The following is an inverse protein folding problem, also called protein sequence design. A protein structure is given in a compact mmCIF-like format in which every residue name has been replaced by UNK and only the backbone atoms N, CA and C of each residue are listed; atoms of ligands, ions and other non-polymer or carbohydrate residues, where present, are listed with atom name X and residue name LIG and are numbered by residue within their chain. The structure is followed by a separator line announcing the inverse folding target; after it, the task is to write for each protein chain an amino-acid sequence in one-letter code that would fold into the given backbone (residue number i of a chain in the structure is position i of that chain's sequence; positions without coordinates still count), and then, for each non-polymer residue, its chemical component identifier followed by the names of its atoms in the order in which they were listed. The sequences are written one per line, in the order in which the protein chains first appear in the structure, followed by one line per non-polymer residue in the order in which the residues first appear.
data_IF_680697288087
#
_entry.id   IF_680697288087
#
_cell.length_a   1.000
_cell.length_b   1.000
_cell.length_c   1.000
_cell.angle_alpha   90.00
_cell.angle_beta   90.00
_cell.angle_gamma   90.00
#
_symmetry.space_group_name_H-M   'P 1'
#
loop_
_entity.id
_entity.type
_entity.pdbx_description
1 polymer ?
#
# COMPACT_ATOMS: atom_id res chain seq x y z
N UNK A 1 -24.08 -4.71 -61.56
CA UNK A 1 -23.81 -3.72 -62.62
C UNK A 1 -22.47 -3.39 -61.84
N UNK A 2 -21.40 -3.77 -62.46
CA UNK A 2 -20.64 -4.33 -64.07
C UNK A 2 -19.38 -4.94 -63.64
N UNK A 3 -19.09 -6.25 -64.27
CA UNK A 3 -17.81 -6.59 -64.70
C UNK A 3 -17.16 -5.79 -65.81
N UNK A 4 -15.87 -5.68 -65.99
CA UNK A 4 -15.09 -5.41 -67.32
C UNK A 4 -13.54 -6.02 -66.29
N UNK A 5 -13.05 -7.61 -67.02
CA UNK A 5 -13.09 -7.89 -68.64
C UNK A 5 -12.18 -7.29 -69.49
N UNK A 6 -10.74 -7.86 -69.63
CA UNK A 6 -9.32 -7.38 -70.51
C UNK A 6 -8.55 -7.83 -70.52
N UNK A 7 -8.47 -9.21 -71.63
CA UNK A 7 -7.11 -9.71 -71.74
C UNK A 7 -6.34 -9.25 -73.14
N UNK A 8 -4.94 -9.32 -72.88
CA UNK A 8 -4.28 -9.97 -74.21
C UNK A 8 -2.43 -9.68 -73.99
N UNK A 9 -1.92 -10.19 -73.65
CA UNK A 9 -1.03 -11.33 -74.60
C UNK A 9 0.51 -10.73 -75.40
N UNK A 10 1.59 -10.72 -74.88
CA UNK A 10 2.70 -10.97 -75.67
C UNK A 10 3.87 -11.77 -75.13
N UNK A 11 4.08 -12.67 -76.33
CA UNK A 11 5.36 -13.50 -76.13
C UNK A 11 6.55 -13.37 -76.44
N UNK A 12 7.91 -13.73 -75.13
CA UNK A 12 9.30 -13.74 -75.98
C UNK A 12 9.93 -13.92 -74.77
N UNK A 13 10.80 -14.55 -74.38
CA UNK A 13 11.81 -15.72 -75.90
C UNK A 13 12.49 -16.64 -74.55
N UNK A 14 12.83 -18.09 -75.00
CA UNK A 14 13.57 -18.56 -74.14
C UNK A 14 15.36 -18.13 -74.02
N UNK A 15 16.02 -18.17 -72.60
CA UNK A 15 17.51 -18.74 -73.12
C UNK A 15 17.10 -19.80 -71.35
N UNK A 16 18.04 -20.92 -71.58
CA UNK A 16 18.44 -22.03 -70.85
C UNK A 16 20.15 -21.63 -70.46
N UNK A 17 19.91 -21.70 -69.13
CA UNK A 17 21.59 -22.60 -68.35
C UNK A 17 21.31 -22.11 -66.71
N UNK A 18 20.99 -22.95 -65.91
CA UNK A 18 22.07 -24.54 -65.46
C UNK A 18 22.46 -23.74 -63.99
N UNK A 19 22.12 -25.01 -63.13
CA UNK A 19 22.99 -25.56 -62.03
C UNK A 19 22.04 -25.19 -60.78
N UNK A 20 21.91 -26.72 -60.15
CA UNK A 20 22.19 -27.40 -58.42
C UNK A 20 20.74 -27.40 -58.06
N UNK A 21 20.38 -28.62 -57.14
CA UNK A 21 18.97 -29.30 -57.36
C UNK A 21 18.76 -28.62 -55.84
N UNK A 22 17.45 -28.65 -55.61
CA UNK A 22 16.48 -28.51 -54.42
C UNK A 22 15.54 -30.46 -54.30
N UNK A 23 16.35 -30.56 -53.62
CA UNK A 23 15.49 -32.13 -52.99
C UNK A 23 15.12 -31.43 -52.03
N UNK A 24 13.45 -31.32 -51.62
CA UNK A 24 12.95 -31.56 -50.63
C UNK A 24 13.34 -30.71 -48.74
N UNK A 25 12.01 -29.93 -48.71
CA UNK A 25 12.45 -29.39 -47.33
C UNK A 25 11.81 -30.42 -46.63
N UNK A 26 12.35 -30.76 -45.48
CA UNK A 26 12.08 -30.94 -44.12
C UNK A 26 12.26 -29.70 -43.17
N UNK A 27 11.28 -29.72 -42.00
CA UNK A 27 11.50 -28.22 -41.15
C UNK A 27 12.50 -29.20 -40.03
N UNK A 28 13.48 -28.62 -40.12
CA UNK A 28 14.57 -27.85 -38.96
C UNK A 28 13.92 -27.60 -37.73
N UNK A 29 13.61 -27.50 -36.57
CA UNK A 29 13.29 -26.94 -35.43
C UNK A 29 14.28 -26.22 -35.30
N UNK A 30 14.23 -24.43 -34.92
CA UNK A 30 15.50 -23.97 -34.28
C UNK A 30 15.66 -23.96 -33.13
N UNK A 31 15.87 -24.03 -32.09
CA UNK A 31 15.89 -23.53 -31.04
C UNK A 31 16.55 -22.16 -30.73
N UNK A 32 15.39 -21.57 -29.43
CA UNK A 32 15.66 -20.45 -29.76
C UNK A 32 16.91 -20.34 -28.34
N UNK A 33 17.66 -19.30 -29.25
CA UNK A 33 19.35 -18.74 -28.02
C UNK A 33 18.33 -17.93 -26.95
N UNK A 34 18.52 -19.02 -25.87
CA UNK A 34 18.70 -17.73 -24.58
C UNK A 34 19.30 -16.31 -24.57
N UNK A 35 18.83 -15.34 -24.38
CA UNK A 35 19.43 -14.12 -23.63
C UNK A 35 20.43 -14.42 -22.29
N UNK A 36 21.91 -13.99 -22.72
CA UNK A 36 22.52 -14.15 -21.28
C UNK A 36 22.21 -13.02 -20.30
N UNK A 37 22.17 -13.63 -19.04
CA UNK A 37 21.81 -12.84 -17.93
C UNK A 37 22.84 -11.62 -17.91
N UNK A 38 22.75 -10.28 -17.64
CA UNK A 38 23.70 -9.32 -16.89
C UNK A 38 23.73 -9.60 -16.10
N UNK A 39 24.26 -9.61 -15.13
CA UNK A 39 24.50 -9.80 -14.00
C UNK A 39 24.66 -8.22 -13.24
N UNK A 40 23.43 -8.01 -12.25
CA UNK A 40 23.48 -7.05 -11.68
C UNK A 40 24.46 -6.36 -10.74
N UNK A 41 25.00 -5.45 -10.72
CA UNK A 41 25.50 -4.64 -10.07
C UNK A 41 25.81 -4.96 -8.32
N UNK A 42 26.69 -5.18 -7.41
CA UNK A 42 26.10 -5.86 -6.09
C UNK A 42 25.49 -4.36 -5.38
N UNK A 43 24.52 -4.33 -4.94
CA UNK A 43 23.96 -3.50 -3.79
C UNK A 43 24.68 -2.92 -2.81
N UNK A 44 25.15 -1.52 -2.91
CA UNK A 44 25.43 -1.11 -2.21
C UNK A 44 24.90 -1.26 -0.81
N UNK A 45 25.86 -1.51 -0.03
CA UNK A 45 25.39 -1.30 1.55
C UNK A 45 24.79 -0.18 2.16
N UNK A 46 23.10 -0.21 2.16
CA UNK A 46 22.36 0.45 2.54
C UNK A 46 23.08 1.08 4.27
N UNK A 47 23.96 2.33 4.44
CA UNK A 47 24.41 2.46 5.68
C UNK A 47 22.55 2.98 6.39
N UNK A 48 22.56 1.59 7.13
CA UNK A 48 21.35 2.14 8.08
C UNK A 48 21.77 3.11 9.18
N UNK A 49 21.79 4.20 9.19
CA UNK A 49 21.92 5.73 9.99
C UNK A 49 20.94 5.07 11.74
N UNK A 50 22.71 4.84 11.98
CA UNK A 50 22.45 4.31 13.44
C UNK A 50 22.84 5.48 14.36
N UNK A 51 21.26 5.99 15.26
CA UNK A 51 21.59 6.96 15.72
C UNK A 51 19.74 7.16 16.69
N UNK A 52 19.25 7.79 17.51
CA UNK A 52 18.32 8.55 17.80
C UNK A 52 17.51 9.04 16.92
N UNK A 53 16.29 8.95 16.95
CA UNK A 53 14.98 9.35 16.07
C UNK A 53 15.13 10.62 16.20
N UNK A 54 15.65 11.93 15.45
CA UNK A 54 15.68 13.79 15.20
C UNK A 54 14.55 13.88 14.48
N UNK A 55 13.89 14.93 14.84
CA UNK A 55 12.79 15.89 14.06
C UNK A 55 13.60 16.48 13.22
N UNK A 56 12.92 16.76 11.67
CA UNK A 56 13.63 16.83 10.61
C UNK A 56 12.72 17.88 10.09
N UNK A 57 13.09 19.33 10.05
CA UNK A 57 12.57 20.37 9.68
C UNK A 57 13.73 20.83 8.51
N UNK A 58 13.14 20.82 6.78
CA UNK A 58 13.64 21.53 5.71
C UNK A 58 13.04 22.40 5.08
N UNK A 59 13.31 23.55 4.68
CA UNK A 59 12.72 24.01 4.00
C UNK A 59 13.49 25.02 2.73
N UNK A 60 13.24 24.52 1.46
CA UNK A 60 14.12 25.23 0.19
C UNK A 60 12.69 25.84 -0.89
N UNK A 61 12.91 26.21 -1.83
CA UNK A 61 11.95 26.62 -2.50
C UNK A 61 11.15 25.77 -3.49
N UNK A 62 11.77 24.58 -3.85
CA UNK A 62 10.74 24.11 -4.21
C UNK A 62 9.91 23.01 -3.43
N UNK A 63 10.69 22.62 -2.22
CA UNK A 63 9.95 21.55 -0.98
C UNK A 63 10.11 22.12 0.16
N UNK A 64 9.30 21.61 1.32
CA UNK A 64 8.94 21.18 2.19
C UNK A 64 8.94 20.21 3.39
N UNK A 65 9.61 19.61 3.97
CA UNK A 65 9.74 18.34 4.55
C UNK A 65 9.98 18.74 6.11
N UNK A 66 8.64 18.24 7.43
CA UNK A 66 8.44 18.06 8.44
C UNK A 66 8.28 16.93 8.82
N UNK A 67 9.16 16.15 9.86
CA UNK A 67 9.07 15.23 10.34
C UNK A 67 9.01 14.62 11.63
N UNK A 68 8.20 14.28 12.61
CA UNK A 68 8.23 14.67 14.19
C UNK A 68 8.31 12.74 14.44
N UNK A 69 8.91 12.61 15.59
CA UNK A 69 9.26 11.66 16.11
C UNK A 69 9.15 11.26 17.75
N UNK A 70 8.25 9.82 18.37
CA UNK A 70 7.95 10.41 19.89
C UNK A 70 9.50 10.63 20.06
N UNK A 71 9.53 10.73 21.40
CA UNK A 71 10.32 10.73 22.78
C UNK A 71 10.16 8.98 23.37
N UNK A 72 11.42 8.47 24.22
CA UNK A 72 11.48 7.48 24.74
C UNK A 72 11.76 6.18 24.23
N UNK A 73 11.80 6.23 22.68
CA UNK A 73 12.24 5.21 22.06
C UNK A 73 13.46 4.56 21.80
N UNK A 74 14.79 5.01 22.22
CA UNK A 74 15.95 4.88 22.45
C UNK A 74 16.57 3.12 22.88
N UNK A 75 15.81 2.64 23.55
CA UNK A 75 16.13 1.99 24.16
C UNK A 75 15.44 0.22 23.02
N UNK A 76 15.05 0.74 22.12
CA UNK A 76 14.51 -0.12 20.82
C UNK A 76 14.97 0.57 19.55
N UNK A 77 16.02 0.10 18.97
CA UNK A 77 17.02 0.15 17.78
C UNK A 77 15.94 -0.17 17.04
N UNK A 78 15.79 -1.40 17.10
CA UNK A 78 15.19 -2.36 15.60
C UNK A 78 13.67 -1.60 15.50
N UNK A 79 13.13 -1.10 16.56
CA UNK A 79 11.36 -0.28 16.23
C UNK A 79 11.82 1.21 15.36
N UNK A 80 13.39 1.47 16.56
CA UNK A 80 13.81 2.91 15.39
C UNK A 80 14.05 2.91 14.11
N UNK A 81 14.59 1.92 13.67
CA UNK A 81 14.82 1.69 12.79
C UNK A 81 13.54 1.66 11.08
N UNK A 82 12.95 0.76 11.87
CA UNK A 82 11.65 0.69 11.30
C UNK A 82 10.47 2.27 11.02
N UNK A 83 10.39 2.89 12.23
CA UNK A 83 9.84 4.25 11.66
C UNK A 83 11.02 5.33 11.14
N UNK A 84 12.60 4.98 10.78
CA UNK A 84 13.69 5.91 10.28
C UNK A 84 13.59 5.40 8.58
N UNK A 85 13.27 3.93 8.69
CA UNK A 85 12.87 3.64 7.18
C UNK A 85 11.76 4.20 6.61
N UNK A 86 10.50 3.70 7.15
CA UNK A 86 9.09 4.45 6.69
C UNK A 86 9.35 5.93 6.46
N UNK A 87 9.86 6.51 7.18
CA UNK A 87 10.36 7.81 6.51
C UNK A 87 11.09 8.41 5.64
N UNK A 88 12.35 7.71 5.16
CA UNK A 88 13.21 8.14 4.68
C UNK A 88 12.66 7.50 2.97
N UNK A 89 11.53 6.20 3.64
CA UNK A 89 11.19 6.39 1.60
C UNK A 89 9.79 7.53 1.64
N UNK A 90 9.30 7.42 2.10
CA UNK A 90 8.57 8.99 2.12
C UNK A 90 9.25 10.22 1.52
N UNK A 91 10.15 10.39 2.12
CA UNK A 91 11.02 11.42 1.98
C UNK A 91 11.82 11.19 0.51
N UNK A 92 12.37 10.09 0.33
CA UNK A 92 12.98 9.89 -1.15
C UNK A 92 12.33 9.93 -2.30
N UNK A 93 10.90 9.23 -2.12
CA UNK A 93 9.50 9.68 -2.62
C UNK A 93 9.19 11.11 -3.05
N UNK A 94 9.65 11.98 -2.24
CA UNK A 94 9.29 13.13 -2.65
C UNK A 94 10.31 13.70 -3.10
N UNK A 95 11.62 13.58 -2.86
CA UNK A 95 12.72 13.91 -3.30
C UNK A 95 13.08 13.76 -5.21
N UNK A 96 12.87 12.41 -5.13
CA UNK A 96 11.86 11.89 -6.93
C UNK A 96 11.43 12.79 -8.01
N UNK A 97 10.13 13.08 -7.08
CA UNK A 97 9.17 14.22 -7.60
C UNK A 97 9.93 15.54 -7.54
N UNK A 98 10.96 15.81 -6.87
CA UNK A 98 11.75 17.66 -6.87
C UNK A 98 12.73 17.10 -7.88
N UNK A 99 13.40 16.22 -8.06
CA UNK A 99 14.62 16.24 -9.09
C UNK A 99 13.84 15.71 -10.47
N UNK A 100 12.16 15.51 -10.78
CA UNK A 100 11.66 15.11 -11.52
C UNK A 100 11.04 16.48 -11.99
N UNK A 101 11.18 17.82 -11.27
CA UNK A 101 10.79 19.38 -12.02
C UNK A 101 11.60 19.75 -12.80
N UNK A 102 13.01 19.36 -13.10
CA UNK A 102 14.03 19.70 -13.55
C UNK A 102 14.37 21.37 -13.10
N UNK A 103 14.10 22.36 -14.53
CA UNK A 103 14.13 23.66 -14.47
C UNK A 103 12.71 24.23 -13.98
N UNK A 104 11.87 23.65 -13.37
CA UNK A 104 10.42 23.91 -13.74
C UNK A 104 10.15 24.33 -12.25
N UNK A 105 9.85 25.22 -12.11
CA UNK A 105 9.03 25.76 -11.01
C UNK A 105 7.59 25.61 -10.47
N UNK A 106 7.52 24.66 -9.09
CA UNK A 106 6.26 24.02 -9.13
C UNK A 106 5.09 25.59 -8.46
N UNK A 107 3.77 25.27 -8.85
CA UNK A 107 3.00 26.58 -8.28
C UNK A 107 3.18 26.81 -7.07
N UNK A 108 3.12 25.96 -6.27
CA UNK A 108 3.16 25.68 -4.93
C UNK A 108 4.52 25.13 -4.17
N UNK A 109 5.59 24.80 -3.33
CA UNK A 109 6.10 23.77 -3.06
C UNK A 109 5.48 22.58 -2.82
N UNK A 110 6.67 21.52 -3.02
CA UNK A 110 6.51 20.20 -2.61
C UNK A 110 6.53 19.81 -1.22
N UNK A 111 5.36 19.05 -0.94
CA UNK A 111 5.62 18.97 0.85
C UNK A 111 5.78 17.79 1.25
N UNK A 112 6.46 17.16 2.57
CA UNK A 112 6.27 16.11 3.60
C UNK A 112 5.97 16.26 4.35
N UNK A 113 4.86 16.25 5.13
CA UNK A 113 4.37 15.78 6.09
C UNK A 113 4.16 14.92 7.50
N UNK A 114 4.64 14.81 8.07
CA UNK A 114 4.92 13.09 8.52
C UNK A 114 4.93 13.19 10.37
N UNK A 115 4.06 13.11 10.84
CA UNK A 115 4.22 12.70 12.55
C UNK A 115 3.83 11.85 13.15
N UNK A 116 4.95 11.02 13.73
CA UNK A 116 4.84 9.67 14.36
C UNK A 116 4.55 9.78 15.91
N UNK A 117 3.45 9.28 16.52
CA UNK A 117 3.27 9.30 17.96
C UNK A 117 2.92 7.86 18.40
N UNK A 118 3.69 8.10 19.99
CA UNK A 118 3.06 6.93 20.12
C UNK A 118 2.06 7.02 21.27
N UNK A 119 0.67 5.86 20.60
CA UNK A 119 -0.42 5.73 21.10
C UNK A 119 -0.37 4.64 22.37
N UNK A 120 0.17 3.87 21.79
CA UNK A 120 0.22 2.68 23.44
C UNK A 120 1.53 2.39 23.81
N UNK A 121 1.98 2.19 25.07
CA UNK A 121 3.65 1.65 25.46
C UNK A 121 2.93 0.94 26.81
N UNK A 122 3.62 -0.32 26.35
CA UNK A 122 3.39 -1.43 27.92
C UNK A 122 4.44 -2.18 27.72
N UNK A 123 4.58 -3.44 29.29
CA UNK A 123 5.84 -3.94 29.16
C UNK A 123 5.48 -4.60 28.20
N UNK A 124 4.70 -5.12 27.17
CA UNK A 124 4.29 -6.13 26.05
C UNK A 124 4.71 -5.59 24.75
N UNK A 125 4.01 -4.47 24.91
CA UNK A 125 3.52 -3.67 23.36
C UNK A 125 4.09 -2.05 23.41
N UNK A 126 4.81 -1.91 22.30
CA UNK A 126 4.85 -0.24 21.75
C UNK A 126 3.87 -0.08 20.77
N UNK A 127 3.01 0.66 20.29
CA UNK A 127 2.20 0.89 19.01
C UNK A 127 2.84 2.43 18.58
N UNK A 128 3.15 2.72 17.86
CA UNK A 128 3.30 3.97 17.20
C UNK A 128 2.46 4.00 15.93
N UNK A 129 1.85 5.32 15.78
CA UNK A 129 1.10 5.55 14.47
C UNK A 129 2.23 6.88 13.92
N UNK A 130 1.84 6.45 12.25
CA UNK A 130 2.62 7.89 11.28
C UNK A 130 1.49 8.39 10.79
N UNK A 131 0.82 9.58 10.67
CA UNK A 131 -0.02 10.02 10.25
C UNK A 131 0.40 11.37 9.42
N UNK A 132 0.17 11.99 8.22
CA UNK A 132 0.91 12.81 7.44
C UNK A 132 0.61 12.72 6.36
N UNK A 133 0.79 13.74 5.14
CA UNK A 133 0.86 13.39 3.36
C UNK A 133 2.22 14.11 3.19
N UNK A 134 1.77 13.23 1.67
CA UNK A 134 3.00 14.28 0.82
C UNK A 134 2.37 15.02 -0.16
N UNK A 135 2.53 15.75 -0.67
CA UNK A 135 2.15 16.85 -1.60
C UNK A 135 3.29 17.10 -3.11
N UNK A 136 3.04 16.37 -3.83
CA UNK A 136 3.50 16.66 -5.02
C UNK A 136 2.78 17.03 -6.77
N UNK A 137 1.84 18.57 -6.05
CA UNK A 137 1.03 18.55 -7.02
C UNK A 137 -0.08 18.27 -7.16
N UNK A 138 -1.16 19.47 -7.61
CA UNK A 138 -2.49 18.31 -8.07
C UNK A 138 -3.96 19.11 -6.72
N UNK A 139 -4.45 18.50 -6.82
CA UNK A 139 -5.90 19.06 -5.79
C UNK A 139 -5.49 18.77 -4.19
N UNK A 140 -5.04 17.99 -3.83
CA UNK A 140 -4.67 17.42 -2.51
C UNK A 140 -3.44 16.51 -2.25
N UNK A 141 -2.90 16.41 -1.29
CA UNK A 141 -1.98 15.42 -0.29
C UNK A 141 -2.18 14.32 -0.91
N UNK A 142 -1.23 13.20 -1.05
CA UNK A 142 -1.73 11.81 -0.88
C UNK A 142 -1.35 11.94 1.04
N UNK A 143 -2.06 10.65 0.90
CA UNK A 143 -2.25 10.62 2.58
C UNK A 143 -1.11 9.75 3.02
N UNK A 144 -0.37 9.59 3.55
CA UNK A 144 0.19 8.77 4.56
C UNK A 144 0.08 8.50 6.53
N UNK A 145 -0.57 6.69 6.02
CA UNK A 145 -0.95 6.55 7.26
C UNK A 145 -0.30 4.72 7.74
N UNK A 146 0.44 4.78 8.46
CA UNK A 146 0.95 3.41 8.96
C UNK A 146 1.00 3.19 10.35
N UNK A 147 0.87 2.26 11.16
CA UNK A 147 0.78 1.79 12.27
C UNK A 147 2.07 0.41 12.43
N UNK A 148 2.38 0.37 13.28
CA UNK A 148 3.66 -0.02 14.29
C UNK A 148 2.84 -0.68 15.56
N UNK A 149 3.33 -1.98 15.23
CA UNK A 149 2.96 -2.69 16.55
C UNK A 149 4.02 -3.46 17.13
N UNK A 150 4.89 -3.00 17.65
CA UNK A 150 5.94 -3.77 18.18
C UNK A 150 5.95 -4.21 19.41
N UNK A 151 6.51 -5.87 19.23
CA UNK A 151 6.34 -6.63 20.29
C UNK A 151 7.55 -6.46 20.76
N UNK A 152 7.53 -6.00 22.33
CA UNK A 152 8.53 -5.45 23.12
C UNK A 152 9.71 -6.52 23.60
N UNK A 153 9.26 -7.87 23.87
CA UNK A 153 9.74 -9.52 24.61
C UNK A 153 10.66 -9.89 22.91
N UNK A 154 9.86 -9.60 22.08
CA UNK A 154 10.05 -10.05 20.61
C UNK A 154 10.92 -9.23 20.26
N UNK A 155 11.35 -8.07 20.36
CA UNK A 155 11.99 -7.25 19.34
C UNK A 155 12.00 -7.26 17.89
N UNK A 156 10.40 -6.99 17.99
CA UNK A 156 9.93 -7.03 16.11
C UNK A 156 8.64 -6.87 16.15
N UNK A 157 8.24 -6.10 14.94
CA UNK A 157 7.00 -5.60 14.66
C UNK A 157 6.01 -6.75 14.24
N UNK A 158 5.19 -7.03 15.16
CA UNK A 158 3.66 -7.91 14.71
C UNK A 158 2.75 -7.35 13.41
N UNK A 159 2.69 -8.27 12.69
CA UNK A 159 2.39 -7.51 11.37
C UNK A 159 1.23 -8.55 11.09
N UNK A 160 0.18 -7.38 10.38
CA UNK A 160 -1.28 -8.33 10.11
C UNK A 160 -1.18 -9.71 9.54
N UNK A 161 -0.35 -10.27 9.08
CA UNK A 161 0.18 -11.63 8.39
C UNK A 161 0.28 -12.74 9.61
N UNK A 162 1.20 -12.46 10.19
CA UNK A 162 1.86 -12.38 11.56
C UNK A 162 0.54 -12.64 12.82
N UNK A 163 -0.07 -11.98 12.95
CA UNK A 163 -1.20 -12.09 13.52
C UNK A 163 -2.17 -12.68 13.41
N UNK A 164 -2.92 -12.93 11.89
CA UNK A 164 -3.84 -13.66 11.32
C UNK A 164 -3.06 -14.22 10.31
N UNK A 165 -2.53 -15.65 10.68
CA UNK A 165 -2.22 -16.28 9.40
C UNK A 165 -3.28 -16.88 8.22
N UNK A 166 -4.12 -17.56 8.93
CA UNK A 166 -5.53 -17.68 8.13
C UNK A 166 -5.91 -17.03 6.90
N UNK A 167 -6.21 -16.92 6.00
CA UNK A 167 -7.05 -16.49 4.83
C UNK A 167 -8.49 -16.24 5.32
N UNK A 168 -9.29 -17.36 5.58
CA UNK A 168 -10.61 -17.86 6.51
C UNK A 168 -10.88 -16.92 7.42
N UNK A 169 -9.72 -16.21 8.40
CA UNK A 169 -9.83 -15.14 9.68
C UNK A 169 -10.36 -14.42 8.87
N UNK A 170 -9.38 -13.24 7.89
CA UNK A 170 -9.54 -12.73 7.04
C UNK A 170 -10.47 -11.90 6.88
N UNK A 171 -10.97 -13.28 6.04
CA UNK A 171 -12.67 -13.30 5.46
C UNK A 171 -13.13 -13.02 6.65
N UNK A 172 -13.85 -13.42 7.60
CA UNK A 172 -14.24 -13.20 8.86
C UNK A 172 -14.49 -11.83 9.33
N UNK A 173 -13.17 -11.25 9.41
CA UNK A 173 -12.88 -10.06 10.08
C UNK A 173 -13.34 -9.08 8.96
N UNK A 174 -13.06 -9.06 7.71
CA UNK A 174 -13.50 -8.39 6.79
C UNK A 174 -14.53 -8.46 7.07
N UNK A 175 -15.45 -9.34 6.43
CA UNK A 175 -16.94 -8.81 6.95
C UNK A 175 -17.85 -8.25 7.83
N UNK A 176 -17.29 -8.67 9.25
CA UNK A 176 -17.25 -7.13 10.16
C UNK A 176 -16.49 -5.99 10.20
N UNK A 177 -15.65 -5.99 9.59
CA UNK A 177 -15.27 -4.38 9.52
C UNK A 177 -16.06 -3.48 8.23
N UNK A 178 -16.50 -4.66 7.34
CA UNK A 178 -17.07 -4.19 6.01
C UNK A 178 -18.77 -3.42 6.84
N UNK A 179 -19.42 -3.92 7.92
CA UNK A 179 -20.57 -4.08 7.91
C UNK A 179 -20.34 -3.06 8.94
N UNK A 180 -19.36 -2.77 9.77
CA UNK A 180 -19.63 -1.25 10.80
C UNK A 180 -19.28 -0.22 9.57
N UNK A 181 -18.34 -0.53 8.72
CA UNK A 181 -17.92 0.63 7.83
C UNK A 181 -19.10 1.29 7.22
N UNK A 182 -20.16 0.31 6.43
CA UNK A 182 -21.41 0.58 5.73
C UNK A 182 -22.36 1.13 6.74
N UNK A 183 -22.67 0.78 8.26
CA UNK A 183 -23.17 1.33 8.97
C UNK A 183 -22.82 2.61 9.21
N UNK A 184 -21.32 2.99 8.84
CA UNK A 184 -20.80 3.75 9.60
C UNK A 184 -21.21 5.34 8.26
N UNK A 185 -20.91 4.83 7.21
CA UNK A 185 -21.28 5.56 5.58
C UNK A 185 -22.79 5.90 5.62
N UNK A 186 -23.94 5.10 6.16
CA UNK A 186 -25.03 5.01 5.97
C UNK A 186 -25.21 6.41 6.91
N UNK A 187 -24.68 6.31 7.98
CA UNK A 187 -25.03 7.25 9.30
C UNK A 187 -24.36 8.98 8.79
N UNK A 188 -23.19 8.83 8.44
CA UNK A 188 -22.22 10.03 7.81
C UNK A 188 -23.53 10.96 6.14
N UNK A 189 -23.90 9.92 5.36
CA UNK A 189 -24.85 10.47 4.73
C UNK A 189 -26.21 11.00 5.30
N UNK A 190 -26.80 10.71 6.13
CA UNK A 190 -27.98 11.02 6.81
C UNK A 190 -27.47 12.32 7.68
N UNK A 191 -26.30 12.54 8.17
CA UNK A 191 -26.01 13.51 8.97
C UNK A 191 -25.43 14.79 8.29
N UNK A 192 -24.95 14.61 6.87
CA UNK A 192 -24.65 15.67 5.68
C UNK A 192 -25.69 15.87 5.31
N UNK A 193 -26.69 15.50 5.30
CA UNK A 193 -28.19 15.67 5.47
C UNK A 193 -28.51 15.20 4.08
N UNK A 194 -27.72 14.55 3.24
CA UNK A 194 -27.98 14.03 1.83
C UNK A 194 -29.46 14.21 1.73
N UNK A 195 -29.56 14.42 0.29
CA UNK A 195 -31.47 13.82 -0.23
C UNK A 195 -31.66 12.72 0.01
N UNK A 196 -32.85 12.38 0.40
CA UNK A 196 -32.85 11.02 0.65
C UNK A 196 -33.37 9.96 -0.33
N UNK A 197 -33.58 10.81 -1.51
CA UNK A 197 -33.21 10.49 -3.32
C UNK A 197 -32.10 10.15 -3.69
N UNK A 198 -30.62 10.55 -3.28
CA UNK A 198 -29.47 10.67 -3.30
C UNK A 198 -28.35 9.70 -2.27
N UNK A 199 -29.45 9.60 -0.91
CA UNK A 199 -28.67 8.59 0.26
C UNK A 199 -28.43 7.38 -0.49
N UNK A 200 -29.12 6.52 -1.40
CA UNK A 200 -28.69 4.84 -1.50
C UNK A 200 -27.80 5.12 -2.40
N UNK A 201 -27.90 5.97 -3.52
CA UNK A 201 -26.50 5.99 -4.31
C UNK A 201 -25.38 6.12 -3.68
N UNK A 202 -24.99 7.09 -2.77
CA UNK A 202 -24.34 7.56 -2.05
C UNK A 202 -23.65 6.37 -1.37
N UNK A 203 -24.49 5.36 -0.32
CA UNK A 203 -24.22 4.20 0.43
C UNK A 203 -23.15 3.15 -0.37
N UNK A 204 -24.45 3.04 -1.59
CA UNK A 204 -24.03 2.03 -2.97
C UNK A 204 -22.57 2.49 -3.31
N UNK A 205 -21.95 3.81 -3.52
CA UNK A 205 -21.03 4.37 -3.98
C UNK A 205 -19.66 3.56 -2.86
N UNK A 206 -19.72 4.19 -1.58
CA UNK A 206 -18.91 3.53 -0.53
C UNK A 206 -18.84 2.33 -0.49
N UNK A 207 -20.38 1.75 -0.25
CA UNK A 207 -20.06 0.23 -0.30
C UNK A 207 -19.32 -0.45 -1.42
N UNK A 208 -19.09 -0.21 -2.51
CA UNK A 208 -17.72 -1.15 -3.47
C UNK A 208 -16.13 -0.46 -2.92
N UNK A 209 -15.88 0.57 -2.40
CA UNK A 209 -14.80 0.64 -1.58
C UNK A 209 -14.44 0.23 -0.86
N UNK A 210 -15.37 0.13 0.15
CA UNK A 210 -15.56 -0.91 1.66
C UNK A 210 -15.50 -2.19 1.50
N UNK A 211 -16.06 -2.75 -0.16
CA UNK A 211 -15.86 -3.73 -0.37
C UNK A 211 -14.10 -4.54 -0.96
N UNK A 212 -13.81 -3.51 -1.90
CA UNK A 212 -12.30 -3.57 -2.14
C UNK A 212 -11.41 -4.10 -1.34
N UNK A 213 -11.53 -2.99 -0.58
CA UNK A 213 -10.61 -2.21 1.12
C UNK A 213 -10.78 -2.92 2.07
N UNK A 214 -11.79 -3.78 2.23
CA UNK A 214 -12.27 -5.45 3.15
C UNK A 214 -12.07 -6.10 2.76
N UNK A 215 -11.80 -6.61 1.42
CA UNK A 215 -11.69 -8.05 0.54
C UNK A 215 -10.21 -8.52 1.38
N UNK A 216 -10.46 -9.99 1.45
CA UNK A 216 -9.65 -11.09 2.34
C UNK A 216 -7.90 -11.01 2.21
N UNK A 217 -7.55 -9.80 2.04
CA UNK A 217 -5.95 -9.96 1.80
C UNK A 217 -5.48 -9.13 3.04
N UNK A 218 -4.38 -9.55 3.48
CA UNK A 218 -3.29 -8.80 4.44
C UNK A 218 -3.09 -7.46 4.45
N UNK A 219 -2.93 -7.35 3.27
CA UNK A 219 -2.92 -5.99 3.06
C UNK A 219 -3.68 -4.50 3.46
N UNK A 220 -4.67 -5.01 2.95
CA UNK A 220 -6.08 -4.50 3.66
C UNK A 220 -6.23 -4.54 5.08
N UNK A 221 -5.72 -4.78 5.98
CA UNK A 221 -5.42 -5.33 7.02
C UNK A 221 -4.62 -4.19 7.72
N UNK A 222 -3.20 -4.29 6.81
CA UNK A 222 -1.81 -4.18 7.59
C UNK A 222 -1.93 -2.93 8.92
N UNK A 223 -2.66 -1.94 8.70
CA UNK A 223 -3.03 -1.23 9.80
C UNK A 223 -3.63 -1.25 10.83
N UNK A 224 -3.35 -1.54 11.60
CA UNK A 224 -4.17 -2.17 13.22
C UNK A 224 -3.55 -0.90 14.31
N UNK A 225 -4.56 -1.33 15.34
CA UNK A 225 -3.86 -0.81 16.83
C UNK A 225 -4.64 -1.51 17.99
N UNK A 226 -3.87 -2.27 18.61
CA UNK A 226 -4.52 -2.93 19.89
C UNK A 226 -5.20 -2.13 20.66
N UNK A 227 -6.80 -2.60 20.77
CA UNK A 227 -7.27 -1.84 21.89
C UNK A 227 -7.38 -2.66 23.36
N UNK A 228 -6.74 -1.95 24.50
CA UNK A 228 -6.58 -2.75 25.65
C UNK A 228 -7.72 -2.27 26.76
N UNK A 229 -8.03 -3.84 27.67
CA UNK A 229 -8.81 -3.14 28.90
C UNK A 229 -7.86 -2.83 29.77
N UNK A 230 -8.88 -2.85 31.14
CA UNK A 230 -7.92 -2.28 32.11
C UNK A 230 -7.07 -3.26 32.73
N UNK A 231 -6.75 -4.65 32.60
CA UNK A 231 -5.82 -5.49 32.78
C UNK A 231 -4.44 -5.51 31.75
N UNK A 232 -4.62 -4.56 30.69
CA UNK A 232 -3.50 -4.57 29.65
C UNK A 232 -3.79 -5.88 28.75
N UNK A 233 -4.58 -6.45 28.68
CA UNK A 233 -4.78 -7.39 27.35
C UNK A 233 -5.36 -6.59 26.62
N UNK A 234 -5.57 -7.37 25.36
CA UNK A 234 -5.98 -6.89 23.92
C UNK A 234 -7.60 -7.57 24.31
N UNK A 235 -8.39 -6.59 24.10
CA UNK A 235 -10.19 -6.27 24.15
C UNK A 235 -10.75 -6.87 22.67
N UNK A 236 -9.74 -5.86 21.85
CA UNK A 236 -9.86 -5.33 20.27
C UNK A 236 -9.38 -5.04 19.60
N UNK A 237 -8.97 -5.67 18.40
CA UNK A 237 -8.22 -4.54 17.35
C UNK A 237 -8.89 -3.80 16.63
N UNK A 238 -8.15 -2.64 16.34
CA UNK A 238 -8.87 -1.49 15.81
C UNK A 238 -8.00 -1.13 14.42
N UNK A 239 -8.74 -1.73 13.24
CA UNK A 239 -8.48 -1.22 11.82
C UNK A 239 -8.52 -0.25 11.31
N UNK A 240 -7.00 0.67 10.91
CA UNK A 240 -7.16 1.65 10.06
C UNK A 240 -7.78 1.85 8.81
N UNK A 241 -7.88 2.52 8.21
CA UNK A 241 -8.66 2.59 6.43
C UNK A 241 -7.74 4.07 6.25
N UNK A 242 -6.84 4.35 5.88
CA UNK A 242 -6.48 5.61 5.05
C UNK A 242 -7.48 6.11 3.64
N UNK A 243 -7.82 7.18 3.44
CA UNK A 243 -8.31 7.95 2.98
C UNK A 243 -8.39 7.28 1.38
N UNK A 244 -9.80 6.87 0.38
CA UNK A 244 -9.20 6.53 -0.66
C UNK A 244 -9.05 4.41 -0.70
N UNK A 245 -9.11 4.19 0.71
CA UNK A 245 -9.25 2.82 0.89
C UNK A 245 -10.80 2.36 0.96
N UNK A 246 -11.56 2.62 1.63
CA UNK A 246 -12.64 1.98 2.10
C UNK A 246 -13.91 3.68 1.60
N UNK A 247 -13.52 4.51 1.36
CA UNK A 247 -14.25 5.95 1.24
C UNK A 247 -13.05 7.05 0.64
N UNK A 248 -13.76 8.23 0.16
CA UNK A 248 -13.31 9.07 -0.71
C UNK A 248 -12.79 9.72 0.15
N UNK A 249 -11.39 10.92 -0.11
CA UNK A 249 -10.26 11.55 0.52
C UNK A 249 -10.93 12.18 1.59
N UNK A 250 -12.34 12.96 1.25
CA UNK A 250 -13.28 13.60 1.88
C UNK A 250 -14.03 13.00 3.79
N UNK A 251 -13.76 11.71 2.93
CA UNK A 251 -14.05 10.78 4.67
C UNK A 251 -13.12 10.69 5.85
N UNK A 252 -11.52 11.29 5.11
CA UNK A 252 -10.72 11.32 6.23
C UNK A 252 -10.24 9.82 6.25
N UNK A 253 -9.48 9.61 7.37
CA UNK A 253 -9.46 7.97 8.04
C UNK A 253 -10.68 7.36 8.60
N UNK A 254 -10.87 6.12 7.78
CA UNK A 254 -11.84 5.72 8.97
C UNK A 254 -10.91 4.35 9.62
N UNK A 255 -11.88 3.93 10.54
CA UNK A 255 -11.67 3.05 11.48
C UNK A 255 -12.58 1.82 11.44
N UNK A 256 -12.49 0.74 12.12
CA UNK A 256 -13.25 -0.16 12.46
C UNK A 256 -12.41 -1.32 13.93
N UNK A 257 -13.61 -1.53 15.03
CA UNK A 257 -13.24 -2.40 15.64
C UNK A 257 -13.37 -3.97 16.09
N UNK A 258 -12.78 -4.89 15.98
CA UNK A 258 -13.22 -6.15 15.70
C UNK A 258 -12.92 -6.90 17.67
N UNK A 259 -13.66 -7.24 17.61
CA UNK A 259 -13.39 -7.82 19.43
C UNK A 259 -12.58 -9.28 19.22
N UNK A 260 -11.91 -9.43 20.38
CA UNK A 260 -10.67 -10.21 20.97
C UNK A 260 -11.72 -11.36 20.44
N UNK A 261 -13.22 -11.97 20.93
CA UNK A 261 -13.58 -12.85 21.40
C UNK A 261 -14.12 -13.69 19.48
N UNK A 262 -14.02 -12.51 18.76
CA UNK A 262 -14.28 -12.99 17.62
C UNK A 262 -12.77 -13.29 16.86
N UNK A 263 -11.90 -12.50 16.90
CA UNK A 263 -10.30 -12.63 16.68
C UNK A 263 -9.42 -14.02 17.34
N UNK A 264 -9.69 -14.39 18.16
CA UNK A 264 -8.84 -15.33 18.62
C UNK A 264 -8.60 -16.45 18.17
N UNK A 265 -10.28 -17.01 17.87
CA UNK A 265 -9.90 -18.28 16.93
C UNK A 265 -9.36 -18.35 16.16
N UNK A 266 -8.13 -16.75 15.05
CA UNK A 266 -8.11 -17.26 14.15
C UNK A 266 -6.51 -16.65 14.42
N UNK A 267 -6.11 -15.85 15.39
CA UNK A 267 -4.90 -15.62 16.10
C UNK A 267 -3.89 -16.47 16.13
N UNK A 268 -2.45 -16.47 15.85
CA UNK A 268 -1.27 -17.61 15.70
C UNK A 268 -1.47 -17.84 16.97
N UNK A 269 -1.29 -18.99 17.54
CA UNK A 269 -1.30 -19.53 18.66
C UNK A 269 0.25 -18.62 19.45
N UNK A 270 0.98 -18.52 19.08
CA UNK A 270 1.92 -17.70 19.67
C UNK A 270 1.64 -16.23 20.39
N UNK A 271 0.55 -15.62 19.56
CA UNK A 271 -0.10 -14.24 20.05
C UNK A 271 -0.91 -14.18 21.49
N UNK A 272 -1.91 -15.27 21.06
CA UNK A 272 -3.34 -15.36 21.94
C UNK A 272 -3.01 -14.86 23.40
N UNK A 273 -2.00 -15.20 23.81
CA UNK A 273 -1.65 -14.85 25.29
C UNK A 273 -1.85 -13.12 25.75
N UNK A 274 -1.40 -12.24 24.60
CA UNK A 274 -2.15 -10.82 24.37
C UNK A 274 -3.39 -10.45 24.78
N UNK A 275 -4.27 -11.16 24.31
CA UNK A 275 -5.71 -11.24 24.04
C UNK A 275 -6.62 -11.73 25.52
N UNK A 276 -7.75 -10.55 25.80
CA UNK A 276 -8.49 -11.05 26.94
C UNK A 276 -9.40 -12.10 25.85
N UNK A 277 -9.85 -12.98 27.04
CA UNK A 277 -10.43 -13.91 27.18
C UNK A 277 -12.04 -13.71 27.70
#
# INVERSE_FOLDING_TARGET
MGRLLGVKAVRGLLVLAVLAGCTQREPTTAEPSEPAAATAPPAEPIVVESGPLQDVIEHAPAYMIGISYPHGLDAYPELTALLRGYAQDARAELMQAVSGLGNDKPAAPYELSLAFETVLQTPDLIVISANGSRYIGGAHGEPLVARFVWLVKERKQLTAQALIPDPAGLEKIGGEVAAQLHAAATQRVQADRVPAEEQAEQVASADRMIAEGTAAKVNNFAQFVPVLNASGQIAAVRFVFPPYQVGPYSDDTQTAEVAASTLVPWVAPEYVHLFAR
#
